data_IF_516964158858
#
_entry.id   IF_516964158858
#
_cell.length_a   1.000
_cell.length_b   1.000
_cell.length_c   1.000
_cell.angle_alpha   90.00
_cell.angle_beta   90.00
_cell.angle_gamma   90.00
#
_symmetry.space_group_name_H-M   'P 1'
#
loop_
_entity.id
_entity.type
_entity.pdbx_description
1 polymer ?
#
# COMPACT_ATOMS: atom_id res chain seq x y z
N UNK A 1 -19.91 -10.81 6.38
CA UNK A 1 -19.12 -9.99 5.72
C UNK A 1 -17.93 -9.46 6.17
N UNK A 2 -16.64 -9.73 5.90
CA UNK A 2 -15.48 -8.44 6.50
C UNK A 2 -16.21 -7.11 6.11
N UNK A 3 -16.07 -6.83 7.98
CA UNK A 3 -15.91 -5.15 7.65
C UNK A 3 -14.75 -4.38 7.20
N UNK A 4 -14.65 -3.07 7.17
CA UNK A 4 -14.00 -2.02 6.68
C UNK A 4 -12.79 -1.93 7.17
N UNK A 5 -12.76 -1.75 8.46
CA UNK A 5 -11.80 -1.80 9.46
C UNK A 5 -11.21 -3.18 9.71
N UNK A 6 -11.14 -4.09 9.62
CA UNK A 6 -10.36 -5.61 9.46
C UNK A 6 -9.86 -5.74 7.80
N UNK A 7 -10.67 -5.18 7.28
CA UNK A 7 -10.33 -5.18 5.69
C UNK A 7 -8.77 -4.24 5.69
N UNK A 8 -8.78 -3.31 6.22
CA UNK A 8 -7.54 -2.22 6.35
C UNK A 8 -6.50 -2.89 7.16
N UNK A 9 -6.87 -3.62 8.25
CA UNK A 9 -5.97 -4.58 8.81
C UNK A 9 -5.23 -5.58 8.24
N UNK A 10 -5.28 -6.16 7.18
CA UNK A 10 -5.50 -6.92 6.43
C UNK A 10 -4.24 -6.53 5.38
N UNK A 11 -5.07 -5.39 5.06
CA UNK A 11 -4.42 -4.51 4.10
C UNK A 11 -3.00 -4.17 4.81
N UNK A 12 -2.97 -3.34 5.54
CA UNK A 12 -2.05 -3.04 6.53
C UNK A 12 -0.91 -4.04 6.42
N UNK A 13 -1.43 -5.07 6.68
CA UNK A 13 0.09 -6.18 7.19
C UNK A 13 0.59 -6.81 5.99
N UNK A 14 -0.27 -6.49 4.59
CA UNK A 14 0.43 -6.91 3.28
C UNK A 14 1.34 -5.64 2.68
N UNK A 15 1.09 -4.23 3.31
CA UNK A 15 1.69 -2.95 2.87
C UNK A 15 3.17 -2.94 3.63
N UNK A 16 2.93 -3.50 4.61
CA UNK A 16 4.08 -3.49 6.00
C UNK A 16 5.18 -4.70 5.39
N UNK A 17 4.63 -5.87 4.35
CA UNK A 17 5.23 -6.98 4.17
C UNK A 17 6.17 -6.24 2.81
N UNK A 18 5.22 -5.42 2.02
CA UNK A 18 5.35 -5.08 0.63
C UNK A 18 7.30 -4.03 0.77
N UNK A 19 6.59 -2.89 2.18
CA UNK A 19 8.16 -2.42 2.70
C UNK A 19 9.17 -3.21 3.03
N UNK A 20 8.51 -4.36 3.90
CA UNK A 20 10.41 -5.03 4.54
C UNK A 20 10.51 -5.70 3.07
N UNK A 21 10.52 -6.19 1.96
CA UNK A 21 10.58 -6.59 0.61
C UNK A 21 11.44 -5.80 0.11
N UNK A 22 10.95 -4.32 0.03
CA UNK A 22 11.62 -3.17 -0.37
C UNK A 22 12.82 -2.88 0.24
N UNK A 23 12.51 -2.86 1.66
CA UNK A 23 14.00 -2.68 2.71
C UNK A 23 15.55 -3.78 2.11
N UNK A 24 14.93 -5.15 1.84
CA UNK A 24 15.45 -6.40 2.06
C UNK A 24 16.19 -6.27 0.54
N UNK A 25 15.83 -5.52 -0.31
CA UNK A 25 16.00 -5.64 -2.00
C UNK A 25 17.35 -4.32 -2.25
N UNK A 26 18.04 -5.22 -2.02
CA UNK A 26 19.76 -4.33 -2.55
C UNK A 26 19.57 -3.89 -4.12
N UNK A 27 18.56 -3.67 -4.75
CA UNK A 27 18.14 -3.52 -5.99
C UNK A 27 17.20 -1.84 -6.29
N UNK A 28 16.61 -2.27 -4.90
CA UNK A 28 15.01 -0.96 -4.50
C UNK A 28 16.60 0.38 -4.64
N UNK A 29 15.72 1.21 -5.19
CA UNK A 29 16.03 2.82 -4.78
C UNK A 29 15.28 3.09 -3.84
N UNK A 30 16.22 4.33 -3.18
CA UNK A 30 16.51 4.66 -1.98
C UNK A 30 15.00 5.60 -2.21
N UNK A 31 14.33 6.22 -3.27
CA UNK A 31 12.91 6.94 -3.91
C UNK A 31 11.71 6.03 -3.86
N UNK A 32 12.13 4.66 -4.03
CA UNK A 32 11.24 3.54 -3.61
C UNK A 32 11.02 3.21 -2.40
N UNK A 33 12.03 3.47 -1.59
CA UNK A 33 12.16 2.96 -0.39
C UNK A 33 11.12 3.88 0.76
N UNK A 34 11.62 4.89 0.30
CA UNK A 34 10.91 6.11 0.95
C UNK A 34 9.08 6.40 0.79
N UNK A 35 8.82 6.21 -0.68
CA UNK A 35 7.39 6.07 -0.97
C UNK A 35 6.78 4.79 -0.29
N UNK A 36 7.18 3.97 -0.46
CA UNK A 36 6.63 2.70 0.18
C UNK A 36 6.63 2.96 1.39
N UNK A 37 7.30 3.05 2.10
CA UNK A 37 7.22 3.77 3.48
C UNK A 37 6.32 4.56 4.30
N UNK A 38 6.28 5.66 3.18
CA UNK A 38 4.81 6.75 3.33
C UNK A 38 3.56 5.88 3.38
N UNK A 39 3.86 5.02 2.26
CA UNK A 39 2.37 4.14 2.17
C UNK A 39 2.19 3.33 2.85
N UNK A 40 3.43 2.42 3.80
CA UNK A 40 3.08 1.90 5.37
C UNK A 40 2.32 3.07 6.28
N UNK A 41 3.01 4.50 6.48
CA UNK A 41 2.59 5.11 7.19
C UNK A 41 1.25 5.53 7.41
N UNK A 42 0.60 5.52 6.18
CA UNK A 42 -0.78 5.95 5.98
C UNK A 42 -1.41 4.64 6.64
N UNK A 43 -0.84 3.45 5.96
CA UNK A 43 -1.98 2.25 6.15
C UNK A 43 -1.81 2.06 7.76
N UNK A 44 -0.96 2.67 8.77
CA UNK A 44 -1.09 2.53 10.33
C UNK A 44 -2.01 3.80 10.46
N UNK A 45 -2.56 4.78 9.81
CA UNK A 45 -3.08 6.06 10.17
C UNK A 45 -4.58 5.65 9.97
N UNK A 46 -4.69 4.82 9.04
CA UNK A 46 -6.23 4.22 8.36
C UNK A 46 -6.38 3.07 9.22
N UNK A 47 -6.21 2.90 9.98
CA UNK A 47 -6.44 1.61 11.05
C UNK A 47 -7.51 2.20 12.38
N UNK A 48 -6.60 3.30 12.23
CA UNK A 48 -6.70 4.19 14.05
C UNK A 48 -7.88 5.25 13.86
N UNK A 49 -8.18 5.77 12.45
CA UNK A 49 -9.38 6.83 12.05
C UNK A 49 -10.97 6.08 12.03
N UNK A 50 -11.47 7.16 12.54
CA UNK A 50 -13.03 6.64 12.63
C UNK A 50 -13.90 7.12 11.20
N UNK A 51 -13.48 8.18 10.45
CA UNK A 51 -13.61 8.08 8.65
C UNK A 51 -12.99 7.14 7.92
N UNK A 52 -13.13 5.88 7.70
CA UNK A 52 -13.20 4.60 6.82
C UNK A 52 -13.02 4.96 5.33
N UNK A 53 -13.98 5.89 4.67
CA UNK A 53 -14.02 6.36 3.88
C UNK A 53 -13.22 7.17 3.03
N UNK A 54 -12.40 8.39 3.77
CA UNK A 54 -11.16 9.23 3.71
C UNK A 54 -10.34 8.27 3.99
N UNK A 55 -10.03 7.61 4.77
CA UNK A 55 -8.65 6.79 5.03
C UNK A 55 -8.34 5.95 3.92
N UNK A 56 -9.56 4.87 3.50
CA UNK A 56 -9.26 3.97 2.00
C UNK A 56 -9.05 4.79 1.14
N UNK A 57 -9.59 6.49 0.51
CA UNK A 57 -9.40 7.23 -0.58
C UNK A 57 -7.79 7.78 -0.49
N UNK A 58 -7.34 7.81 0.92
CA UNK A 58 -5.97 8.86 1.02
C UNK A 58 -4.94 7.80 0.74
N UNK A 59 -5.24 6.21 1.39
CA UNK A 59 -4.32 5.14 1.26
C UNK A 59 -4.08 4.44 0.20
N UNK A 60 -4.85 4.82 -1.43
CA UNK A 60 -5.10 4.29 -2.25
C UNK A 60 -4.22 5.27 -3.09
N UNK A 61 -4.46 6.40 -2.74
CA UNK A 61 -3.29 7.29 -3.67
C UNK A 61 -1.98 7.64 -3.03
N UNK A 62 -1.62 7.14 -1.87
CA UNK A 62 -0.75 6.90 -1.41
C UNK A 62 0.08 5.36 -2.43
N UNK A 63 -0.86 4.22 -2.50
CA UNK A 63 -0.72 3.40 -3.20
C UNK A 63 -0.52 3.91 -4.86
N UNK A 64 -1.13 4.62 -5.05
CA UNK A 64 -0.80 4.70 -6.48
C UNK A 64 0.76 5.52 -6.64
N UNK A 65 1.21 6.37 -5.57
CA UNK A 65 2.20 6.44 -5.67
C UNK A 65 3.68 5.82 -5.79
N UNK A 66 3.10 4.31 -4.98
CA UNK A 66 3.96 3.11 -4.65
C UNK A 66 4.24 2.21 -5.63
N UNK A 67 3.28 2.52 -6.30
CA UNK A 67 2.75 1.90 -8.07
C UNK A 67 3.54 2.41 -8.88
N UNK A 68 3.40 3.80 -9.01
CA UNK A 68 4.23 4.37 -10.18
C UNK A 68 5.77 4.45 -9.73
N UNK A 69 5.66 4.91 -8.47
CA UNK A 69 7.97 4.10 -8.43
C UNK A 69 8.02 3.17 -8.79
N UNK A 70 7.21 2.09 -7.95
CA UNK A 70 7.96 0.51 -8.46
C UNK A 70 7.89 0.32 -9.78
N UNK A 71 6.85 0.70 -10.65
CA UNK A 71 6.85 0.62 -11.95
C UNK A 71 8.29 1.41 -13.12
N UNK A 72 8.46 2.42 -11.98
CA UNK A 72 10.02 3.68 -12.32
C UNK A 72 11.41 2.58 -12.15
N UNK A 73 11.40 1.72 -11.37
CA UNK A 73 12.16 1.60 -11.09
C UNK A 73 13.40 0.13 -11.30
N UNK A 74 14.14 0.47 -12.11
CA UNK A 74 14.60 -0.38 -12.95
C UNK A 74 15.37 -1.81 -12.26
N UNK A 75 15.99 -1.29 -10.89
CA UNK A 75 16.80 -1.78 -10.21
C UNK A 75 16.34 -3.03 -9.22
N UNK A 76 14.72 -2.85 -9.28
CA UNK A 76 13.72 -3.65 -8.41
C UNK A 76 13.81 -5.22 -9.38
N UNK A 77 13.83 -6.08 -7.90
CA UNK A 77 13.51 -7.50 -8.60
C UNK A 77 11.71 -7.69 -8.60
N UNK A 78 11.89 -8.55 -9.71
CA UNK A 78 10.11 -9.15 -9.85
C UNK A 78 9.60 -8.95 -8.73
N UNK A 79 10.44 -10.05 -8.12
CA UNK A 79 9.16 -10.04 -6.72
C UNK A 79 9.20 -9.26 -5.87
N UNK A 80 10.03 -8.36 -5.64
CA UNK A 80 9.69 -7.07 -4.65
C UNK A 80 8.63 -5.69 -5.50
N UNK A 81 8.62 -6.27 -6.91
CA UNK A 81 7.71 -5.42 -7.38
C UNK A 81 6.22 -5.90 -7.70
N UNK A 82 6.39 -7.33 -7.43
CA UNK A 82 5.12 -7.76 -7.63
C UNK A 82 4.33 -7.44 -5.71
N UNK A 83 5.29 -7.72 -5.42
CA UNK A 83 5.01 -7.09 -3.84
C UNK A 83 3.99 -5.87 -3.62
N UNK A 84 4.66 -4.98 -3.89
CA UNK A 84 4.40 -3.72 -3.73
C UNK A 84 2.94 -3.42 -4.93
N UNK A 85 3.06 -4.17 -6.06
CA UNK A 85 1.53 -4.50 -7.04
C UNK A 85 0.90 -4.93 -6.03
N UNK A 86 0.86 -6.45 -5.54
CA UNK A 86 -0.25 -6.37 -4.91
C UNK A 86 -0.86 -5.81 -3.62
N UNK A 87 0.32 -5.49 -3.00
CA UNK A 87 -0.46 -4.26 -1.94
C UNK A 87 -1.14 -3.20 -2.48
N UNK A 88 -0.41 -2.70 -3.70
CA UNK A 88 -1.68 -1.35 -3.98
C UNK A 88 -3.06 -1.58 -4.54
N UNK A 89 -3.12 -3.54 -5.38
CA UNK A 89 -4.19 -3.59 -5.66
C UNK A 89 -5.30 -3.96 -4.34
N UNK A 90 -4.69 -4.59 -3.71
CA UNK A 90 -5.30 -4.68 -2.08
C UNK A 90 -6.70 -3.49 -1.90
N UNK A 91 -5.72 -2.65 -1.40
CA UNK A 91 -6.35 -1.13 -1.59
C UNK A 91 -7.61 -0.87 -2.36
N UNK A 92 -6.65 -1.02 -3.69
CA UNK A 92 -7.66 -0.79 -4.73
C UNK A 92 -9.08 -1.85 -4.75
N UNK A 93 -9.14 -2.72 -4.41
CA UNK A 93 -9.97 -3.67 -4.27
C UNK A 93 -10.63 -3.41 -2.97
N UNK A 94 -9.95 -2.80 -1.54
CA UNK A 94 -10.98 -1.62 -0.62
C UNK A 94 -11.96 -0.91 -1.27
N UNK A 95 -11.08 -0.16 -1.87
CA UNK A 95 -12.01 1.13 -2.35
C UNK A 95 -13.22 0.86 -3.20
N UNK A 96 -13.00 -0.16 -4.63
CA UNK A 96 -14.30 -0.70 -4.74
C UNK A 96 -15.26 -1.07 -4.03
N UNK A 97 -15.02 -1.61 -3.00
CA UNK A 97 -16.30 -2.23 -1.86
C UNK A 97 -17.04 -0.69 -0.98
N UNK A 98 -16.53 0.21 -0.99
CA UNK A 98 -16.91 1.26 -0.42
C UNK A 98 -18.53 1.59 -0.74
N UNK A 99 -19.27 2.00 0.25
CA UNK A 99 -20.95 2.62 -0.39
C UNK A 99 -20.44 4.00 -1.12
N UNK A 100 -21.45 4.04 -1.57
CA UNK A 100 -21.35 5.24 -2.70
C UNK A 100 -21.68 6.39 -2.30
N UNK A 101 -21.43 7.89 -2.34
CA UNK A 101 -21.22 9.18 -1.50
C UNK A 101 -22.27 9.34 -1.45
#
# INVERSE_FOLDING_TARGET
>A
MTTTAERLHEIRATIDAALGAVQADRGASPVLVAVVGEFANKAAKAVSQDDERTSVIELEQAGDSAKAAAEADAGLSDATRKAVLDAHLAICIAKSKLPPP
#
